data_IF_649812879179
#
_entry.id   IF_649812879179
#
_cell.length_a   1.000
_cell.length_b   1.000
_cell.length_c   1.000
_cell.angle_alpha   90.00
_cell.angle_beta   90.00
_cell.angle_gamma   90.00
#
_symmetry.space_group_name_H-M   'P 1'
#
loop_
_entity.id
_entity.type
_entity.pdbx_description
1 polymer ?
#
# COMPACT_ATOMS: atom_id res chain seq x y z
N UNK A 1 20.67 -22.66 -8.34
CA UNK A 1 20.70 -23.48 -10.11
C UNK A 1 21.32 -22.80 -11.35
N UNK A 2 20.06 -21.27 -11.42
CA UNK A 2 20.01 -20.51 -12.72
C UNK A 2 21.73 -19.83 -12.85
N UNK A 3 22.21 -18.82 -11.51
CA UNK A 3 23.88 -18.23 -12.17
C UNK A 3 24.61 -19.41 -12.45
N UNK A 4 24.18 -20.37 -12.03
CA UNK A 4 25.41 -21.87 -11.86
C UNK A 4 25.79 -22.49 -13.28
N UNK A 5 24.53 -21.82 -14.22
CA UNK A 5 24.20 -23.29 -15.54
C UNK A 5 24.86 -21.82 -16.61
N UNK A 6 24.72 -20.99 -16.27
CA UNK A 6 25.25 -19.37 -17.33
C UNK A 6 26.62 -19.13 -17.09
N UNK A 7 27.28 -19.38 -15.51
CA UNK A 7 28.55 -19.34 -15.45
C UNK A 7 29.65 -20.62 -15.93
N UNK A 8 28.71 -22.15 -16.61
CA UNK A 8 29.35 -23.00 -16.84
C UNK A 8 29.33 -22.40 -18.68
N UNK A 9 28.53 -22.03 -19.19
CA UNK A 9 28.05 -21.67 -20.32
C UNK A 9 29.19 -20.85 -20.70
N UNK A 10 29.46 -19.25 -19.69
CA UNK A 10 31.04 -18.97 -19.85
C UNK A 10 32.11 -19.41 -19.90
N UNK A 11 31.98 -20.01 -18.73
CA UNK A 11 34.00 -21.10 -18.98
C UNK A 11 33.74 -22.18 -20.04
N UNK A 12 32.74 -22.40 -20.86
CA UNK A 12 33.00 -23.10 -22.01
C UNK A 12 33.02 -22.49 -23.53
N UNK A 13 32.77 -21.29 -23.93
CA UNK A 13 32.84 -20.68 -24.79
C UNK A 13 34.54 -20.26 -24.88
N UNK A 14 34.90 -19.97 -26.55
CA UNK A 14 36.49 -19.99 -26.53
C UNK A 14 36.64 -18.89 -27.74
N UNK A 15 35.99 -18.24 -28.03
CA UNK A 15 35.56 -17.06 -29.02
C UNK A 15 34.09 -15.76 -28.29
N UNK A 16 35.10 -14.79 -28.77
CA UNK A 16 34.30 -13.47 -28.83
C UNK A 16 33.13 -13.38 -28.97
N UNK A 17 32.78 -14.20 -30.16
CA UNK A 17 31.45 -14.33 -30.88
C UNK A 17 30.14 -14.76 -29.83
N UNK A 18 30.91 -16.33 -29.02
CA UNK A 18 29.84 -16.83 -28.84
C UNK A 18 29.80 -16.49 -27.02
N UNK A 19 31.01 -15.37 -26.13
CA UNK A 19 30.40 -14.83 -25.22
C UNK A 19 29.40 -13.25 -25.75
N UNK A 20 30.02 -12.62 -27.01
CA UNK A 20 28.30 -11.42 -26.99
C UNK A 20 27.04 -12.25 -27.69
N UNK A 21 27.04 -13.59 -28.36
CA UNK A 21 25.66 -14.15 -28.39
C UNK A 21 25.42 -15.18 -27.12
N UNK A 22 25.96 -15.06 -25.86
CA UNK A 22 25.64 -15.37 -24.51
C UNK A 22 25.30 -14.33 -23.51
N UNK A 23 25.35 -13.53 -23.44
CA UNK A 23 25.29 -12.18 -22.87
C UNK A 23 24.26 -11.22 -23.52
N UNK A 24 24.10 -11.50 -25.39
CA UNK A 24 22.88 -11.00 -25.29
C UNK A 24 21.47 -11.93 -25.10
N UNK A 25 21.86 -13.44 -24.93
CA UNK A 25 20.34 -14.32 -24.41
C UNK A 25 20.38 -13.92 -23.11
N UNK A 26 21.67 -14.24 -22.36
CA UNK A 26 21.48 -14.02 -20.68
C UNK A 26 20.53 -12.32 -20.30
N UNK A 27 21.07 -11.37 -21.24
CA UNK A 27 20.65 -10.33 -20.58
C UNK A 27 19.19 -10.33 -20.90
N UNK A 28 18.55 -10.76 -22.20
CA UNK A 28 17.27 -11.21 -22.49
C UNK A 28 16.45 -12.28 -21.43
N UNK A 29 16.92 -12.98 -20.38
CA UNK A 29 16.84 -13.87 -19.37
C UNK A 29 16.69 -12.89 -18.06
N UNK A 30 17.53 -12.62 -17.49
CA UNK A 30 17.34 -11.12 -17.03
C UNK A 30 16.60 -10.40 -16.69
N UNK A 31 16.33 -9.71 -17.82
CA UNK A 31 15.50 -8.82 -18.45
C UNK A 31 13.92 -9.50 -18.12
N UNK A 32 13.33 -10.34 -18.43
CA UNK A 32 12.36 -11.43 -18.15
C UNK A 32 11.53 -11.85 -16.61
N UNK A 33 12.95 -11.69 -15.71
CA UNK A 33 13.14 -12.32 -14.33
C UNK A 33 12.90 -11.02 -13.83
N UNK A 34 13.49 -9.89 -13.76
CA UNK A 34 13.42 -8.50 -13.62
C UNK A 34 11.77 -7.94 -13.86
N UNK A 35 11.00 -8.11 -15.29
CA UNK A 35 9.89 -7.91 -15.26
C UNK A 35 8.82 -8.55 -14.43
N UNK A 36 9.28 -9.65 -14.34
CA UNK A 36 8.39 -10.82 -13.66
C UNK A 36 8.41 -10.41 -11.97
N UNK A 37 9.47 -9.94 -11.27
CA UNK A 37 9.70 -9.34 -10.03
C UNK A 37 8.80 -8.24 -10.07
N UNK A 38 9.23 -7.41 -10.86
CA UNK A 38 8.14 -6.06 -10.95
C UNK A 38 6.63 -6.63 -10.99
N UNK A 39 6.47 -7.28 -11.56
CA UNK A 39 4.54 -7.52 -11.60
C UNK A 39 4.26 -8.38 -10.48
N UNK A 40 4.95 -8.95 -9.51
CA UNK A 40 4.71 -9.38 -8.70
C UNK A 40 4.76 -8.50 -7.31
N UNK A 41 5.62 -7.46 -7.49
CA UNK A 41 5.52 -6.22 -6.69
C UNK A 41 4.18 -5.39 -6.86
N UNK A 42 3.78 -5.34 -8.03
CA UNK A 42 2.54 -4.23 -8.41
C UNK A 42 1.33 -5.04 -7.45
N UNK A 43 1.38 -6.56 -7.92
CA UNK A 43 0.49 -7.56 -7.28
C UNK A 43 0.00 -6.93 -5.79
N UNK A 44 1.20 -7.36 -5.17
CA UNK A 44 1.09 -7.13 -3.34
C UNK A 44 0.57 -6.08 -3.20
N UNK A 45 1.05 -4.45 -3.67
CA UNK A 45 0.66 -3.42 -3.38
C UNK A 45 -0.71 -3.67 -3.78
N UNK A 46 -1.52 -3.88 -4.88
CA UNK A 46 -2.80 -3.82 -5.44
C UNK A 46 -3.71 -4.43 -4.05
N UNK A 47 -3.73 -5.80 -3.75
CA UNK A 47 -3.91 -6.83 -2.78
C UNK A 47 -3.81 -6.03 -1.57
N UNK A 48 -2.89 -5.65 -1.00
CA UNK A 48 -3.00 -4.58 0.54
C UNK A 48 -3.55 -3.26 0.08
N UNK A 49 -3.75 -2.74 -1.07
CA UNK A 49 -5.15 -1.57 -1.35
C UNK A 49 -6.21 -2.53 -1.23
N UNK A 50 -6.45 -3.65 -1.82
CA UNK A 50 -7.87 -3.85 -1.52
C UNK A 50 -8.49 -4.56 -0.48
N UNK A 51 -7.46 -5.18 0.53
CA UNK A 51 -7.68 -5.57 2.05
C UNK A 51 -7.94 -4.16 2.71
N UNK A 52 -7.09 -2.82 2.64
CA UNK A 52 -7.61 -1.77 3.41
C UNK A 52 -8.81 -0.96 2.87
N UNK A 53 -8.91 -1.27 1.47
CA UNK A 53 -10.65 -0.80 1.31
C UNK A 53 -11.71 -1.64 2.13
N UNK A 54 -11.39 -3.10 2.04
CA UNK A 54 -12.45 -3.63 2.63
C UNK A 54 -12.15 -4.19 4.23
N UNK A 55 -11.08 -3.32 4.54
CA UNK A 55 -11.46 -3.62 6.11
C UNK A 55 -10.85 -2.38 7.28
N UNK A 56 -11.29 -1.64 6.46
CA UNK A 56 -10.19 0.25 7.00
C UNK A 56 -10.73 0.30 8.80
N UNK A 57 -12.00 -0.27 9.09
CA UNK A 57 -13.19 0.15 9.68
C UNK A 57 -12.91 -0.80 11.18
N UNK A 58 -11.62 -1.58 10.55
CA UNK A 58 -10.48 -2.42 11.56
C UNK A 58 -9.48 -1.87 11.93
N UNK A 59 -8.68 -2.64 13.19
CA UNK A 59 -7.47 -2.22 13.57
C UNK A 59 -6.67 -2.94 12.09
N UNK A 60 -5.80 -2.62 11.63
CA UNK A 60 -4.53 -2.81 10.29
C UNK A 60 -3.88 -2.17 11.04
N UNK A 61 -2.50 -3.19 11.33
CA UNK A 61 -1.03 -3.24 11.85
C UNK A 61 0.11 -3.38 10.31
N UNK A 62 0.84 -3.31 10.24
CA UNK A 62 1.81 -3.03 9.42
C UNK A 62 2.35 -4.56 9.60
N UNK A 63 2.49 -5.07 10.45
CA UNK A 63 3.00 -6.12 10.81
C UNK A 63 2.10 -7.34 10.43
N UNK A 64 0.78 -7.37 10.67
CA UNK A 64 -0.56 -8.47 9.82
C UNK A 64 -0.11 -8.23 8.40
N UNK A 65 -0.36 -7.35 8.02
CA UNK A 65 -0.26 -6.42 6.58
C UNK A 65 1.22 -7.83 5.77
N UNK A 66 2.48 -7.35 7.03
CA UNK A 66 3.53 -8.03 6.40
C UNK A 66 3.31 -9.32 6.67
N UNK A 67 3.17 -9.52 6.98
CA UNK A 67 2.48 -12.00 7.56
C UNK A 67 1.98 -12.22 6.11
N UNK A 68 0.94 -11.58 5.97
CA UNK A 68 0.23 -11.61 4.45
C UNK A 68 0.58 -11.76 3.17
N UNK A 69 1.85 -10.78 3.20
CA UNK A 69 2.93 -10.66 2.12
C UNK A 69 4.40 -11.08 1.61
N UNK A 70 4.51 -11.60 3.08
CA UNK A 70 6.13 -12.10 3.17
C UNK A 70 7.12 -10.90 2.92
N UNK A 71 6.81 -9.76 3.09
CA UNK A 71 7.85 -9.06 3.13
C UNK A 71 8.62 -8.35 3.95
N UNK A 72 9.31 -7.73 4.43
CA UNK A 72 9.95 -6.73 5.46
C UNK A 72 9.36 -5.65 5.31
N UNK A 73 8.53 -4.94 6.76
CA UNK A 73 7.99 -4.23 7.03
C UNK A 73 8.39 -2.29 6.35
N UNK A 74 9.96 -2.32 6.27
CA UNK A 74 10.40 -1.60 5.61
C UNK A 74 10.76 -1.38 3.75
N UNK A 75 10.68 -2.48 3.60
CA UNK A 75 10.75 -2.81 1.91
C UNK A 75 9.26 -2.32 1.78
N UNK A 76 7.89 -2.97 2.18
CA UNK A 76 6.82 -3.16 1.96
C UNK A 76 6.49 -1.52 2.29
N UNK A 77 7.33 -0.50 3.56
CA UNK A 77 6.77 1.13 3.53
C UNK A 77 7.46 1.86 2.39
N UNK A 78 8.45 1.32 1.78
CA UNK A 78 9.06 1.84 0.37
C UNK A 78 8.05 1.56 -0.48
N UNK A 79 7.99 0.61 -0.87
CA UNK A 79 7.07 0.01 -2.11
C UNK A 79 5.60 0.27 -2.45
N UNK A 80 5.12 0.58 -1.38
CA UNK A 80 3.88 1.24 -1.06
C UNK A 80 3.88 2.53 -1.40
N UNK A 81 4.62 3.47 -0.81
CA UNK A 81 4.16 4.23 -1.09
C UNK A 81 5.25 4.99 -2.31
N UNK A 82 6.33 4.45 -3.01
CA UNK A 82 6.19 4.48 -4.81
C UNK A 82 5.23 4.00 -5.65
N UNK A 83 4.52 2.91 -4.95
CA UNK A 83 3.65 2.73 -6.28
C UNK A 83 2.12 3.43 -6.07
N UNK A 84 1.59 3.75 -4.60
CA UNK A 84 0.36 4.72 -4.54
C UNK A 84 0.86 6.16 -4.06
N UNK A 85 1.78 6.51 -4.09
CA UNK A 85 2.07 7.83 -3.73
C UNK A 85 2.38 8.33 -2.64
N UNK A 86 1.81 7.31 -1.49
CA UNK A 86 1.38 7.65 0.01
C UNK A 86 1.81 6.51 0.66
N UNK A 87 2.20 6.94 2.31
CA UNK A 87 2.11 5.72 3.12
C UNK A 87 0.85 5.26 2.77
N UNK A 88 1.07 4.10 3.76
CA UNK A 88 -0.42 3.18 3.77
C UNK A 88 -1.12 3.62 5.26
N UNK A 89 0.04 4.22 6.10
CA UNK A 89 -0.55 5.01 6.83
C UNK A 89 -1.40 6.08 6.39
N UNK A 90 -1.39 6.93 5.68
CA UNK A 90 -1.78 8.19 4.94
C UNK A 90 -2.97 7.80 3.92
N UNK A 91 -3.05 6.63 3.55
CA UNK A 91 -3.75 5.66 2.98
C UNK A 91 -5.20 5.70 3.56
N UNK A 92 -4.65 4.79 4.69
CA UNK A 92 -5.84 4.36 5.37
C UNK A 92 -6.66 5.47 6.33
N UNK A 93 -5.50 6.79 6.73
CA UNK A 93 -6.75 7.47 7.36
C UNK A 93 -7.06 8.52 6.19
N UNK A 94 -7.22 8.17 5.06
CA UNK A 94 -7.39 8.72 4.03
C UNK A 94 -9.10 8.49 4.19
N UNK A 95 -9.13 6.61 4.09
CA UNK A 95 -10.21 6.58 3.30
C UNK A 95 -11.26 6.38 4.60
N UNK A 96 -10.50 6.68 5.75
CA UNK A 96 -11.31 6.40 7.08
C UNK A 96 -12.37 7.80 7.45
N UNK A 97 -11.25 8.69 6.89
CA UNK A 97 -11.55 10.46 6.82
C UNK A 97 -12.84 10.41 5.28
N UNK A 98 -12.78 10.10 4.34
CA UNK A 98 -13.49 10.23 3.72
C UNK A 98 -15.30 9.03 3.66
N UNK A 99 -15.18 8.12 4.63
CA UNK A 99 -15.98 7.65 5.30
C UNK A 99 -16.84 8.12 6.22
N UNK A 100 -15.90 9.03 7.23
CA UNK A 100 -16.53 9.32 8.22
C UNK A 100 -17.26 10.88 7.61
N UNK A 101 -16.80 11.94 7.00
CA UNK A 101 -18.02 12.78 6.19
C UNK A 101 -19.17 12.00 5.85
N UNK A 102 -19.42 10.86 4.92
CA UNK A 102 -20.64 10.52 4.53
C UNK A 102 -21.46 10.38 5.95
N UNK A 103 -20.57 9.58 6.96
CA UNK A 103 -21.69 9.29 8.36
C UNK A 103 -22.14 10.57 9.12
N UNK A 104 -21.17 11.69 9.09
CA UNK A 104 -21.46 12.93 9.80
C UNK A 104 -22.94 13.79 8.88
N UNK A 105 -22.99 13.70 7.70
CA UNK A 105 -24.10 13.49 7.09
C UNK A 105 -25.76 13.36 8.01
N UNK A 106 -25.38 11.95 8.53
CA UNK A 106 -26.26 11.66 9.65
C UNK A 106 -26.38 12.41 11.00
N UNK A 107 -27.54 12.94 11.22
CA UNK A 107 -27.26 14.02 12.83
C UNK A 107 -27.94 12.71 13.89
N UNK A 108 -28.16 11.17 13.49
CA UNK A 108 -28.29 10.33 14.74
C UNK A 108 -27.19 9.30 15.19
N UNK A 109 -25.89 9.93 14.36
CA UNK A 109 -24.65 9.77 14.64
C UNK A 109 -23.99 10.27 15.91
N UNK A 110 -23.57 9.77 16.95
CA UNK A 110 -22.90 10.84 17.81
C UNK A 110 -21.41 10.83 16.88
N UNK A 111 -20.56 11.61 16.92
CA UNK A 111 -18.64 11.52 16.69
C UNK A 111 -18.38 10.36 17.29
N UNK A 112 -18.47 10.25 18.54
CA UNK A 112 -18.14 8.65 19.48
C UNK A 112 -18.03 7.74 18.24
N UNK A 113 -19.31 7.45 18.30
CA UNK A 113 -20.15 5.83 17.09
C UNK A 113 -19.69 6.20 15.57
N UNK A 114 -19.22 7.44 15.01
CA UNK A 114 -18.83 7.55 13.40
C UNK A 114 -17.28 7.14 13.80
N UNK A 115 -16.58 7.66 15.20
CA UNK A 115 -15.08 7.39 15.55
C UNK A 115 -14.67 5.83 15.32
N UNK A 116 -15.83 5.12 15.86
CA UNK A 116 -15.49 3.79 16.41
C UNK A 116 -16.08 3.17 15.06
N UNK A 117 -17.10 3.55 14.45
CA UNK A 117 -17.10 2.54 12.89
C UNK A 117 -15.90 2.94 11.75
N UNK A 118 -15.54 4.07 12.02
CA UNK A 118 -14.45 4.11 10.79
C UNK A 118 -13.27 3.72 11.82
N UNK A 119 -12.88 2.91 12.44
CA UNK A 119 -11.99 2.15 12.93
C UNK A 119 -10.77 3.05 13.94
N UNK A 120 -11.19 4.13 14.62
CA UNK A 120 -10.75 5.13 15.63
C UNK A 120 -11.49 4.30 16.98
N UNK A 121 -10.42 3.84 17.86
CA UNK A 121 -10.91 3.22 19.11
C UNK A 121 -10.96 5.10 19.94
N UNK A 122 -10.40 5.51 19.62
CA UNK A 122 -9.96 7.09 20.67
C UNK A 122 -11.14 8.58 19.58
N UNK A 123 -12.54 8.70 20.05
CA UNK A 123 -12.58 9.68 19.61
C UNK A 123 -12.58 11.17 20.00
N UNK A 124 -11.24 11.60 20.73
CA UNK A 124 -10.61 12.76 20.49
C UNK A 124 -9.46 12.46 19.58
N UNK A 125 -8.55 11.34 19.27
CA UNK A 125 -8.03 11.26 18.60
C UNK A 125 -8.47 11.21 16.83
N UNK A 126 -9.16 10.65 16.88
CA UNK A 126 -9.93 10.74 15.62
C UNK A 126 -10.65 12.17 15.46
N UNK A 127 -10.95 13.18 15.91
CA UNK A 127 -11.39 14.57 16.05
C UNK A 127 -9.80 15.33 15.59
N UNK A 128 -8.85 14.94 16.06
CA UNK A 128 -7.44 15.96 15.77
C UNK A 128 -7.07 15.52 14.34
N UNK A 129 -7.50 13.89 14.14
CA UNK A 129 -6.91 13.69 12.54
C UNK A 129 -7.59 14.19 11.60
N UNK A 130 -9.02 14.15 11.90
CA UNK A 130 -10.22 14.85 10.91
C UNK A 130 -9.73 16.15 11.00
N UNK A 131 -9.93 17.02 11.72
CA UNK A 131 -9.15 18.39 11.65
C UNK A 131 -8.15 18.52 11.06
N UNK A 132 -7.19 17.76 11.45
CA UNK A 132 -5.43 17.71 10.47
C UNK A 132 -5.79 17.52 9.11
N UNK A 133 -6.71 16.64 8.52
CA UNK A 133 -6.80 16.25 7.24
C UNK A 133 -7.84 17.36 6.26
N UNK A 134 -9.43 17.68 7.33
CA UNK A 134 -10.20 18.46 6.38
C UNK A 134 -10.33 20.11 6.86
N UNK A 135 -9.12 20.52 7.53
CA UNK A 135 -8.82 21.61 8.04
C UNK A 135 -10.15 22.29 9.52
N UNK A 136 -10.71 21.68 9.74
CA UNK A 136 -11.91 21.34 10.43
C UNK A 136 -12.40 20.57 11.34
N UNK A 137 -13.21 20.78 12.35
CA UNK A 137 -13.73 19.72 13.36
C UNK A 137 -14.82 18.97 12.81
N UNK A 138 -14.61 17.57 13.10
CA UNK A 138 -16.29 17.13 12.87
C UNK A 138 -17.94 17.39 12.94
N UNK A 139 -17.40 18.40 14.33
CA UNK A 139 -18.92 18.70 14.86
C UNK A 139 -18.74 19.86 14.00
N UNK A 140 -17.89 20.83 13.65
CA UNK A 140 -17.95 22.16 12.57
C UNK A 140 -18.43 21.66 11.29
N UNK A 141 -17.68 20.59 10.83
CA UNK A 141 -18.05 19.94 9.38
C UNK A 141 -19.55 19.21 9.37
N UNK A 142 -19.46 18.45 10.41
CA UNK A 142 -21.39 18.35 10.33
C UNK A 142 -22.72 19.80 10.28
N UNK A 143 -22.19 20.46 10.86
CA UNK A 143 -22.78 21.87 10.84
C UNK A 143 -23.43 22.15 9.66
N UNK A 144 -22.14 22.49 9.10
CA UNK A 144 -21.62 22.92 7.38
C UNK A 144 -22.75 21.73 6.69
N UNK A 145 -22.40 20.35 7.03
CA UNK A 145 -23.19 19.69 5.88
C UNK A 145 -24.56 19.42 5.80
N UNK A 146 -25.26 19.89 7.31
CA UNK A 146 -26.80 19.93 7.64
C UNK A 146 -27.28 21.21 6.98
N UNK A 147 -26.37 22.39 7.12
CA UNK A 147 -26.82 23.91 6.45
C UNK A 147 -27.14 23.49 4.62
N UNK A 148 -26.21 22.58 4.24
CA UNK A 148 -27.09 22.43 2.77
C UNK A 148 -28.30 21.75 2.51
#
# INVERSE_FOLDING_TARGET
QFCFSHLQKLMRTQNYRGITLWATSFLEEISDLFAGAKRNENNIVERVVKYINENFEKEIRLKELSQTIYLNPEYFSRLFKKEVGCTYVEYLTRIRIEAAKKYLANPSLTISEIARKVGYQDANYFSKVFKKVVGISPSEFRKLALCQ
#
